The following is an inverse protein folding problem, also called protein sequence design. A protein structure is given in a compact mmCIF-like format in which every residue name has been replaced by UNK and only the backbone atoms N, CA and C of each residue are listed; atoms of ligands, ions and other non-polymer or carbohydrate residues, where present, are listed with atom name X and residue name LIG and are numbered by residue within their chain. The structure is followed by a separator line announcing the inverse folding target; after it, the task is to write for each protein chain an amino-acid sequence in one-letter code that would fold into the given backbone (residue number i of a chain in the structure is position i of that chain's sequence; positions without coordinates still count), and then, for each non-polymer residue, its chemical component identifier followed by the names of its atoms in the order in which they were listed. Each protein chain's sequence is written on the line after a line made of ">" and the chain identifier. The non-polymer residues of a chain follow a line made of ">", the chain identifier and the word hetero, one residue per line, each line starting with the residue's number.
data_IF_316654269143
#
_entry.id   IF_316654269143
#
_cell.length_a   1.000
_cell.length_b   1.000
_cell.length_c   1.000
_cell.angle_alpha   90.00
_cell.angle_beta   90.00
_cell.angle_gamma   90.00
#
_symmetry.space_group_name_H-M   'P 1'
#
loop_
_entity.id
_entity.type
_entity.pdbx_description
1 polymer ?
#
# COMPACT_ATOMS: atom_id res chain seq x y z
N UNK A 1 -15.26 52.99 -10.85
CA UNK A 1 -15.65 52.80 -8.85
C UNK A 1 -16.97 52.18 -8.94
N UNK A 2 -17.33 50.45 -9.61
CA UNK A 2 -18.32 49.89 -9.47
C UNK A 2 -17.73 48.82 -8.61
N UNK A 3 -18.48 48.95 -7.13
CA UNK A 3 -18.12 47.78 -6.24
C UNK A 3 -19.08 46.68 -6.70
N UNK A 4 -18.73 45.55 -6.67
CA UNK A 4 -19.38 44.32 -7.12
C UNK A 4 -19.00 43.12 -5.88
N UNK A 5 -18.81 43.90 -4.59
CA UNK A 5 -18.52 42.78 -3.52
C UNK A 5 -19.57 41.86 -3.26
N UNK A 6 -20.28 40.73 -3.27
CA UNK A 6 -21.26 39.97 -3.24
C UNK A 6 -20.82 38.48 -3.90
N UNK A 7 -21.31 37.27 -2.96
CA UNK A 7 -21.86 36.41 -2.71
C UNK A 7 -20.56 35.03 -3.16
N UNK A 8 -19.70 34.78 -1.75
CA UNK A 8 -19.05 33.72 -1.86
C UNK A 8 -19.18 33.54 -0.51
N UNK A 9 -20.45 33.63 -0.25
CA UNK A 9 -20.65 32.61 1.51
C UNK A 9 -21.04 31.11 0.77
N UNK A 10 -19.38 30.61 0.36
CA UNK A 10 -19.64 29.35 0.63
C UNK A 10 -20.58 28.14 1.88
N UNK A 11 -21.38 27.14 1.48
CA UNK A 11 -21.90 26.56 2.52
C UNK A 11 -20.81 26.40 3.48
N UNK A 12 -21.02 26.94 4.58
CA UNK A 12 -20.08 26.74 6.10
C UNK A 12 -20.32 25.22 6.18
N UNK A 13 -20.38 24.15 5.37
CA UNK A 13 -20.51 22.84 5.75
C UNK A 13 -19.25 22.09 6.52
N UNK A 14 -19.63 22.22 8.05
CA UNK A 14 -18.37 22.19 8.98
C UNK A 14 -17.64 20.54 9.07
N UNK A 15 -18.95 19.82 8.09
CA UNK A 15 -18.10 18.77 7.76
C UNK A 15 -17.49 18.21 6.53
N UNK A 16 -16.61 19.17 6.11
CA UNK A 16 -15.37 19.18 5.30
C UNK A 16 -14.03 18.97 6.02
N UNK A 17 -13.67 20.08 7.59
CA UNK A 17 -12.88 19.96 8.62
C UNK A 17 -12.68 18.31 9.33
N UNK A 18 -11.43 18.12 8.95
CA UNK A 18 -11.40 17.00 9.91
C UNK A 18 -11.62 17.50 11.69
N UNK A 19 -12.49 16.23 12.17
CA UNK A 19 -12.69 16.39 13.47
C UNK A 19 -11.40 15.83 14.04
N UNK A 20 -11.60 16.21 15.36
CA UNK A 20 -10.73 15.18 16.29
C UNK A 20 -11.02 14.04 16.46
N UNK A 21 -11.93 13.21 15.85
CA UNK A 21 -11.79 11.48 15.93
C UNK A 21 -11.44 11.44 14.69
N UNK A 22 -11.05 12.43 13.47
CA UNK A 22 -10.54 12.14 12.34
C UNK A 22 -9.05 12.07 12.73
N UNK A 23 -8.88 12.68 13.40
CA UNK A 23 -7.25 12.98 13.48
C UNK A 23 -7.01 11.70 14.81
N UNK A 24 -7.76 10.77 15.20
CA UNK A 24 -7.58 10.46 16.15
C UNK A 24 -7.38 8.55 15.55
N UNK A 25 -7.82 8.62 14.23
CA UNK A 25 -8.27 7.81 13.27
C UNK A 25 -7.07 7.99 12.39
N UNK A 26 -6.32 8.82 11.78
CA UNK A 26 -5.13 9.16 11.44
C UNK A 26 -4.04 8.70 11.91
N UNK A 27 -3.91 9.44 13.70
CA UNK A 27 -2.65 9.40 14.17
C UNK A 27 -2.56 7.42 14.23
N UNK A 28 -3.54 6.62 14.42
CA UNK A 28 -3.96 5.23 14.87
C UNK A 28 -3.57 4.59 13.25
N UNK A 29 -3.90 4.51 12.11
CA UNK A 29 -3.67 4.30 11.27
C UNK A 29 -2.40 4.66 11.06
N UNK A 30 -1.33 6.24 10.96
CA UNK A 30 0.54 6.31 10.85
C UNK A 30 0.76 5.12 12.02
N UNK A 31 0.58 5.19 13.56
CA UNK A 31 1.41 4.59 14.13
C UNK A 31 1.05 2.74 13.58
N UNK A 32 0.23 2.81 13.65
CA UNK A 32 -0.16 0.54 13.16
C UNK A 32 0.82 0.57 11.65
N UNK A 33 0.85 1.51 11.11
CA UNK A 33 2.05 1.20 10.09
C UNK A 33 3.45 1.48 10.00
N UNK A 34 3.85 2.28 10.98
CA UNK A 34 5.16 2.47 11.32
C UNK A 34 5.32 1.39 12.10
N UNK A 35 4.40 0.46 13.04
CA UNK A 35 5.13 -0.17 13.92
C UNK A 35 5.00 -1.20 13.21
N UNK A 36 4.68 -1.94 12.18
CA UNK A 36 4.83 -3.03 10.91
C UNK A 36 5.61 -2.48 9.73
N UNK A 37 6.15 -1.66 9.49
CA UNK A 37 6.90 -0.80 8.42
C UNK A 37 8.32 -2.07 8.27
N UNK A 38 8.56 -2.34 6.87
CA UNK A 38 9.42 -2.60 6.91
C UNK A 38 11.06 -1.78 6.35
N UNK A 39 10.37 -0.55 6.18
CA UNK A 39 11.34 0.23 5.94
C UNK A 39 12.81 -0.02 5.95
N UNK A 40 12.79 0.45 7.97
CA UNK A 40 14.13 0.09 8.56
C UNK A 40 14.91 -0.83 7.89
N UNK A 41 14.00 -2.23 7.82
CA UNK A 41 14.76 -3.89 7.43
C UNK A 41 15.46 -3.70 6.06
N UNK A 42 15.09 -2.83 4.88
CA UNK A 42 15.33 -2.77 3.97
C UNK A 42 16.75 -1.68 3.45
N UNK A 43 16.31 -0.44 4.33
CA UNK A 43 17.35 0.55 5.06
C UNK A 43 18.95 -0.01 5.44
N UNK A 44 18.28 -1.13 6.52
CA UNK A 44 19.41 -1.94 6.73
C UNK A 44 20.17 -2.90 5.71
N UNK A 45 19.53 -3.35 4.89
CA UNK A 45 19.80 -4.58 3.79
C UNK A 45 20.44 -3.54 2.72
N UNK A 46 19.86 -2.55 2.46
CA UNK A 46 20.90 -1.76 1.35
C UNK A 46 22.35 -1.57 2.06
N UNK A 47 21.99 -1.33 3.35
CA UNK A 47 23.70 -0.57 4.16
C UNK A 47 24.78 -1.84 4.23
N UNK A 48 24.25 -2.99 4.48
CA UNK A 48 24.90 -3.97 4.55
C UNK A 48 25.66 -4.40 3.35
N UNK A 49 24.65 -4.59 2.05
CA UNK A 49 25.27 -4.46 0.64
C UNK A 49 25.95 -3.84 0.57
N UNK A 50 25.91 -1.62 0.24
CA UNK A 50 27.13 -1.67 0.28
C UNK A 50 28.52 -1.45 1.06
N UNK A 51 28.39 -1.74 2.50
CA UNK A 51 29.78 -2.71 3.31
C UNK A 51 30.11 -3.26 2.65
N UNK A 52 29.71 -4.09 1.96
CA UNK A 52 30.07 -5.77 1.25
C UNK A 52 30.89 -5.47 0.28
N UNK A 53 29.64 -4.70 -0.71
CA UNK A 53 30.29 -4.06 -2.10
C UNK A 53 32.02 -3.33 -1.85
N UNK A 54 32.33 -2.47 -0.38
CA UNK A 54 32.72 -1.34 -0.84
C UNK A 54 34.56 -2.30 -0.05
N UNK A 55 34.07 -3.50 0.44
CA UNK A 55 35.24 -4.09 1.10
C UNK A 55 35.96 -5.79 0.63
N UNK A 56 35.24 -5.55 -0.80
CA UNK A 56 35.76 -7.28 -1.82
C UNK A 56 36.13 -6.34 -3.26
N UNK A 57 37.29 -7.03 -3.20
CA UNK A 57 37.65 -6.64 -4.92
C UNK A 57 37.25 -7.81 -5.69
N UNK A 58 37.13 -9.06 -4.80
CA UNK A 58 36.24 -10.32 -5.74
C UNK A 58 34.23 -10.34 -5.87
N UNK A 59 34.19 -11.02 -6.80
CA UNK A 59 32.68 -10.76 -7.76
C UNK A 59 31.85 -11.27 -6.80
N UNK A 60 31.19 -9.89 -6.25
CA UNK A 60 29.76 -9.95 -5.51
C UNK A 60 28.72 -11.38 -5.93
N UNK A 61 28.64 -11.83 -5.35
CA UNK A 61 27.73 -13.18 -6.03
C UNK A 61 26.36 -12.70 -5.06
N UNK A 62 25.73 -12.07 -6.14
CA UNK A 62 24.37 -11.85 -5.55
C UNK A 62 23.48 -12.98 -5.20
N UNK A 63 22.89 -12.88 -3.57
CA UNK A 63 21.81 -14.09 -3.52
C UNK A 63 20.38 -13.73 -3.48
N UNK A 64 19.52 -14.01 -4.68
CA UNK A 64 18.52 -13.77 -4.53
C UNK A 64 17.62 -14.12 -4.05
N UNK A 65 17.99 -15.07 -2.70
CA UNK A 65 16.88 -15.16 -1.65
C UNK A 65 16.72 -14.20 -0.44
N UNK A 66 17.86 -13.14 -0.49
CA UNK A 66 17.20 -11.96 0.18
C UNK A 66 16.67 -11.06 -0.54
N UNK A 67 16.45 -10.61 -1.65
CA UNK A 67 15.58 -10.26 -2.49
C UNK A 67 13.87 -10.59 -2.11
N UNK A 68 13.47 -11.72 -2.38
CA UNK A 68 12.35 -12.96 -2.20
C UNK A 68 12.13 -12.91 -0.58
N UNK A 69 12.98 -13.49 0.26
CA UNK A 69 12.76 -12.51 1.42
C UNK A 69 12.17 -11.13 1.74
N UNK A 70 13.08 -10.17 1.53
CA UNK A 70 12.78 -9.02 1.90
C UNK A 70 10.82 -8.40 1.34
N UNK A 71 10.78 -9.10 -0.03
CA UNK A 71 9.45 -8.97 -0.73
C UNK A 71 8.57 -9.70 0.03
N UNK A 72 8.71 -10.91 0.66
CA UNK A 72 7.64 -11.43 1.82
C UNK A 72 7.73 -10.98 3.14
N UNK A 73 8.61 -10.42 3.27
CA UNK A 73 8.66 -9.88 4.68
C UNK A 73 7.68 -8.63 4.77
N UNK A 74 7.78 -7.63 3.50
CA UNK A 74 6.79 -6.41 3.20
C UNK A 74 5.70 -7.60 2.95
N UNK A 75 5.05 -8.37 2.29
CA UNK A 75 3.86 -9.09 2.29
C UNK A 75 3.39 -8.97 3.65
N UNK A 76 3.89 -9.63 4.42
CA UNK A 76 3.22 -9.85 6.08
C UNK A 76 3.56 -8.85 6.65
N UNK A 77 3.91 -7.52 6.79
CA UNK A 77 4.20 -6.33 7.15
C UNK A 77 2.71 -5.63 6.78
N UNK A 78 2.13 -5.66 5.66
CA UNK A 78 0.95 -5.17 4.93
C UNK A 78 0.03 -5.85 5.71
N UNK A 79 0.40 -7.24 5.67
CA UNK A 79 -0.92 -8.09 5.89
C UNK A 79 -1.24 -7.86 7.55
N UNK A 80 -0.42 -7.85 8.48
CA UNK A 80 -0.26 -7.59 9.80
C UNK A 80 -0.87 -6.07 10.04
N UNK A 81 -0.18 -4.90 9.19
CA UNK A 81 -1.12 -3.64 9.47
C UNK A 81 -2.85 -3.76 9.01
N UNK A 82 -3.46 -4.37 7.89
CA UNK A 82 -4.26 -4.51 7.74
C UNK A 82 -5.08 -4.79 8.74
N UNK A 83 -4.35 -6.03 9.34
CA UNK A 83 -5.18 -7.40 10.02
C UNK A 83 -5.62 -6.36 11.62
N UNK A 84 -4.24 -5.25 11.74
CA UNK A 84 -4.42 -4.60 13.00
C UNK A 84 -5.78 -3.62 12.85
N UNK A 85 -6.15 -3.40 11.97
CA UNK A 85 -6.89 -2.09 12.19
C UNK A 85 -8.35 -2.66 12.60
N UNK A 86 -9.23 -2.07 13.12
CA UNK A 86 -10.75 -2.26 13.88
C UNK A 86 -11.60 -2.90 12.74
N UNK A 87 -11.69 -2.22 11.37
CA UNK A 87 -12.51 -2.56 10.38
C UNK A 87 -12.44 -4.00 10.00
N UNK A 88 -11.17 -4.45 9.81
CA UNK A 88 -10.65 -6.02 9.53
C UNK A 88 -11.79 -6.87 10.52
N UNK A 89 -11.18 -6.53 11.93
CA UNK A 89 -11.11 -7.71 13.02
C UNK A 89 -12.68 -7.78 12.93
N UNK A 90 -13.60 -6.84 12.32
CA UNK A 90 -15.52 -7.67 12.70
C UNK A 90 -15.83 -7.98 10.96
N UNK A 91 -15.00 -8.12 10.43
CA UNK A 91 -15.39 -9.32 8.84
C UNK A 91 -15.37 -10.42 9.57
N UNK A 92 -16.50 -11.47 8.98
CA UNK A 92 -16.04 -12.66 9.12
C UNK A 92 -14.80 -13.56 8.23
N UNK A 93 -14.17 -14.65 8.07
CA UNK A 93 -13.26 -15.16 7.93
C UNK A 93 -13.49 -15.06 6.41
N UNK A 94 -14.26 -15.53 5.67
CA UNK A 94 -14.81 -15.54 4.49
C UNK A 94 -14.67 -14.51 3.94
N UNK A 95 -15.27 -13.25 4.85
CA UNK A 95 -15.11 -11.66 3.91
C UNK A 95 -13.40 -10.91 4.28
N UNK A 96 -12.68 -11.23 5.30
CA UNK A 96 -11.21 -11.46 5.54
C UNK A 96 -10.18 -12.26 4.15
N UNK A 97 -10.59 -13.42 3.85
CA UNK A 97 -10.07 -14.50 3.11
C UNK A 97 -10.08 -13.25 1.62
N UNK A 98 -11.22 -13.08 1.04
CA UNK A 98 -11.85 -12.74 -0.11
C UNK A 98 -11.36 -11.27 -0.35
N UNK A 99 -11.35 -10.22 0.89
CA UNK A 99 -10.65 -9.10 0.50
C UNK A 99 -9.25 -8.79 0.29
N UNK A 100 -8.12 -10.04 0.77
CA UNK A 100 -6.84 -9.94 0.73
C UNK A 100 -7.12 -10.76 -0.51
N UNK A 101 -7.68 -11.45 -1.50
CA UNK A 101 -7.16 -12.05 -2.35
C UNK A 101 -7.42 -11.29 -3.75
N UNK A 102 -8.37 -10.17 -3.64
CA UNK A 102 -9.03 -8.80 -4.34
C UNK A 102 -7.74 -8.08 -4.23
N UNK A 103 -7.14 -8.11 -2.96
CA UNK A 103 -6.56 -6.17 -3.14
C UNK A 103 -5.07 -6.51 -2.46
N UNK A 104 -5.11 -7.42 -1.54
CA UNK A 104 -3.65 -7.53 -0.90
C UNK A 104 -2.45 -7.50 -2.34
N UNK A 105 -2.68 -8.44 -3.59
CA UNK A 105 -1.74 -7.64 -4.64
C UNK A 105 -1.16 -6.37 -5.12
N UNK A 106 -2.48 -5.43 -5.78
CA UNK A 106 -2.84 -4.26 -5.47
C UNK A 106 -1.46 -3.48 -4.09
N UNK A 107 -1.88 -3.43 -2.63
CA UNK A 107 -1.52 -3.10 -2.06
C UNK A 107 -0.26 -3.17 -1.61
N UNK A 108 0.56 -4.25 -2.43
CA UNK A 108 1.67 -4.84 -2.29
C UNK A 108 2.64 -4.03 -3.56
N UNK A 109 1.60 -4.31 -4.78
CA UNK A 109 2.28 -3.23 -5.93
C UNK A 109 2.76 -1.65 -5.33
N UNK A 110 1.74 -1.42 -5.24
CA UNK A 110 1.86 0.31 -4.54
C UNK A 110 2.63 0.55 -3.39
N UNK A 111 2.22 -0.16 -2.53
CA UNK A 111 3.18 -0.27 -1.42
C UNK A 111 4.73 -0.48 -1.61
N UNK A 112 4.95 -1.48 -2.25
CA UNK A 112 6.21 -1.79 -2.66
C UNK A 112 7.24 -0.66 -3.37
N UNK A 113 6.57 0.38 -4.26
CA UNK A 113 6.80 1.57 -4.77
C UNK A 113 7.28 2.25 -3.90
N UNK A 114 6.12 2.46 -2.75
CA UNK A 114 6.28 3.44 -1.57
C UNK A 114 7.51 3.36 -0.98
N UNK A 115 7.54 1.73 -0.48
CA UNK A 115 9.10 1.32 0.51
C UNK A 115 10.21 1.12 -0.39
N UNK A 116 10.43 1.02 -1.71
CA UNK A 116 11.76 1.77 -2.69
C UNK A 116 12.12 3.51 -2.44
N UNK A 117 10.94 3.94 -2.79
CA UNK A 117 11.05 5.12 -2.38
C UNK A 117 11.73 5.55 -0.89
N UNK A 118 11.20 5.37 -0.04
CA UNK A 118 11.46 5.50 1.21
C UNK A 118 12.70 4.98 1.39
N UNK A 119 13.26 3.97 1.43
CA UNK A 119 14.37 2.77 1.49
C UNK A 119 15.65 3.71 0.92
N UNK A 120 15.40 3.99 0.03
CA UNK A 120 16.61 5.13 -0.65
C UNK A 120 17.24 3.98 -2.04
N UNK A 121 16.50 3.16 -1.98
CA UNK A 121 16.85 2.20 -3.04
C UNK A 121 17.33 2.46 -4.13
N UNK A 122 16.79 3.97 -4.98
CA UNK A 122 17.36 4.53 -6.07
C UNK A 122 18.10 5.97 -5.92
N UNK A 123 18.92 6.01 -4.25
CA UNK A 123 18.75 6.87 -4.37
C UNK A 123 20.94 6.87 -4.62
N UNK A 124 21.27 5.66 -5.25
CA UNK A 124 22.54 5.05 -5.48
C UNK A 124 22.62 4.28 -6.66
N UNK A 125 23.19 4.46 -7.75
CA UNK A 125 23.51 3.62 -8.36
C UNK A 125 23.43 1.86 -8.13
N UNK A 126 24.81 1.77 -6.94
CA UNK A 126 25.18 0.74 -6.88
C UNK A 126 23.72 -0.24 -5.53
N UNK A 127 22.85 0.51 -5.47
CA UNK A 127 21.60 0.13 -4.64
C UNK A 127 20.43 -0.87 -5.88
N UNK A 128 20.75 -0.41 -7.18
CA UNK A 128 19.76 -1.09 -7.89
C UNK A 128 20.62 -2.76 -8.27
N UNK A 129 21.88 -2.94 -8.05
CA UNK A 129 22.54 -4.32 -8.07
C UNK A 129 21.66 -5.21 -7.09
N UNK A 130 21.18 -4.86 -6.16
CA UNK A 130 20.66 -5.73 -5.35
C UNK A 130 18.93 -6.47 -5.86
N UNK A 131 18.65 -5.62 -7.12
CA UNK A 131 16.78 -5.59 -7.30
C UNK A 131 17.22 -6.09 -9.11
N UNK A 132 18.26 -5.80 -9.94
CA UNK A 132 18.95 -5.59 -11.04
C UNK A 132 18.65 -7.65 -11.36
N UNK A 133 19.51 -7.77 -11.20
CA UNK A 133 19.47 -9.57 -11.28
C UNK A 133 18.13 -10.31 -11.29
N UNK A 134 17.35 -9.71 -10.40
CA UNK A 134 15.53 -10.55 -10.48
C UNK A 134 14.63 -9.55 -11.68
N UNK A 135 15.05 -8.64 -11.92
CA UNK A 135 13.94 -7.37 -12.89
C UNK A 135 14.68 -7.15 -14.42
N UNK A 136 15.71 -7.13 -14.11
CA UNK A 136 16.12 -6.58 -15.47
C UNK A 136 16.18 -5.11 -15.37
N UNK A 137 17.18 -4.27 -16.41
CA UNK A 137 17.75 -2.63 -16.37
C UNK A 137 16.28 -2.15 -16.68
N UNK A 138 15.64 -2.64 -18.18
CA UNK A 138 13.87 -2.47 -18.31
C UNK A 138 12.77 -1.41 -16.84
N UNK A 139 12.72 -2.50 -16.32
CA UNK A 139 12.00 -3.29 -14.95
C UNK A 139 12.34 -1.83 -13.95
N UNK A 140 13.75 -2.05 -13.70
CA UNK A 140 14.60 -0.99 -12.57
C UNK A 140 13.89 0.58 -13.51
N UNK A 141 14.69 0.79 -14.56
CA UNK A 141 14.38 2.23 -14.95
C UNK A 141 12.77 2.54 -14.94
N UNK A 142 11.81 1.65 -14.88
CA UNK A 142 10.69 2.33 -14.93
C UNK A 142 10.32 2.32 -13.64
N UNK A 143 10.55 1.15 -12.80
CA UNK A 143 10.21 1.41 -11.35
C UNK A 143 11.06 3.00 -10.52
N UNK A 144 12.36 3.11 -11.20
CA UNK A 144 12.54 4.30 -10.47
C UNK A 144 11.73 5.39 -10.84
N UNK A 145 11.18 5.38 -12.55
CA UNK A 145 10.26 6.68 -13.25
C UNK A 145 9.77 6.46 -12.26
N UNK A 146 8.75 5.76 -11.67
CA UNK A 146 7.32 5.74 -10.83
C UNK A 146 7.73 6.19 -9.48
N UNK A 147 8.72 5.31 -8.50
CA UNK A 147 9.35 6.08 -7.77
C UNK A 147 8.98 7.80 -7.55
N UNK A 148 9.78 8.17 -8.51
CA UNK A 148 10.26 9.86 -8.65
C UNK A 148 8.91 10.35 -8.47
N UNK A 149 8.23 9.80 -9.43
CA UNK A 149 6.87 9.89 -8.99
C UNK A 149 5.67 10.08 -8.09
N UNK A 150 5.92 9.28 -7.09
CA UNK A 150 5.58 9.55 -5.65
C UNK A 150 5.62 10.39 -4.37
N UNK A 151 6.12 11.43 -4.95
CA UNK A 151 6.46 12.33 -4.16
C UNK A 151 5.36 13.03 -3.54
N UNK A 152 4.61 12.57 -2.27
CA UNK A 152 2.93 12.25 -1.84
C UNK A 152 3.30 12.07 -0.65
N UNK A 153 2.80 13.31 0.39
CA UNK A 153 2.57 13.28 2.02
C UNK A 153 2.87 11.49 2.17
N UNK A 154 3.63 11.02 3.24
CA UNK A 154 3.78 9.73 3.84
C UNK A 154 2.37 9.27 4.41
N UNK A 155 1.66 10.51 5.21
CA UNK A 155 0.32 10.49 6.33
C UNK A 155 -0.55 10.07 4.72
N UNK A 156 -0.61 10.54 4.38
CA UNK A 156 -1.95 10.98 2.63
C UNK A 156 -1.76 8.91 2.16
N UNK A 157 -0.77 8.40 2.08
CA UNK A 157 0.07 7.00 1.15
C UNK A 157 -0.85 6.10 2.60
N UNK A 158 -0.32 6.49 3.63
CA UNK A 158 -0.34 5.33 4.67
C UNK A 158 -1.96 5.26 5.04
N UNK A 159 -2.76 6.48 4.78
CA UNK A 159 -4.30 5.95 4.69
C UNK A 159 -5.20 5.70 3.61
N UNK A 160 -4.30 5.88 2.14
CA UNK A 160 -4.62 5.95 1.08
C UNK A 160 -4.09 3.70 1.21
N UNK A 161 -3.62 3.07 1.59
CA UNK A 161 -3.20 1.83 1.79
C UNK A 161 -4.30 1.58 2.17
N UNK A 162 -4.88 1.80 3.46
CA UNK A 162 -6.55 1.44 3.76
C UNK A 162 -7.52 1.36 3.48
N UNK A 163 -7.61 2.59 2.75
CA UNK A 163 -8.61 2.72 1.72
C UNK A 163 -8.55 1.64 0.54
N UNK A 164 -7.29 1.39 0.09
CA UNK A 164 -7.07 0.66 -1.40
C UNK A 164 -7.15 -0.63 -0.77
N UNK A 165 -7.33 -1.18 0.84
CA UNK A 165 -7.38 -2.93 1.36
C UNK A 165 -8.80 -3.01 1.36
N UNK A 166 -9.32 -1.98 1.79
CA UNK A 166 -10.82 -2.17 2.01
C UNK A 166 -11.39 -1.43 0.61
N UNK A 167 -10.93 -1.73 -0.61
CA UNK A 167 -11.32 -1.26 -1.86
C UNK A 167 -12.27 -2.45 -2.30
N UNK A 168 -13.18 -2.23 -3.51
CA UNK A 168 -13.91 -3.66 -4.17
C UNK A 168 -13.13 -4.51 -4.48
N UNK A 169 -12.50 -3.36 -5.40
CA UNK A 169 -11.41 -3.94 -6.27
C UNK A 169 -10.42 -2.95 -6.76
N UNK A 170 -8.81 -3.51 -5.91
CA UNK A 170 -7.49 -2.50 -6.17
C UNK A 170 -6.92 -3.91 -6.73
N UNK A 171 -6.83 -5.19 -7.40
CA UNK A 171 -6.25 -5.83 -8.50
C UNK A 171 -6.91 -7.43 -8.68
N UNK A 172 -7.48 -7.60 -9.68
CA UNK A 172 -7.57 -8.68 -9.89
C UNK A 172 -7.46 -8.98 -11.25
N UNK A 173 -6.20 -10.35 -10.85
CA UNK A 173 -6.01 -11.43 -11.55
C UNK A 173 -6.99 -12.58 -11.84
N UNK A 174 -8.06 -12.49 -13.07
CA UNK A 174 -8.97 -12.80 -12.89
C UNK A 174 -8.91 -14.48 -13.32
N UNK A 175 -8.84 -15.02 -12.13
CA UNK A 175 -8.74 -16.08 -11.93
C UNK A 175 -10.79 -16.77 -12.24
N UNK A 176 -11.20 -16.70 -13.73
CA UNK A 176 -12.26 -17.07 -14.15
C UNK A 176 -12.99 -18.20 -13.44
N UNK A 177 -12.29 -19.05 -12.40
CA UNK A 177 -13.11 -20.32 -12.13
C UNK A 177 -14.01 -19.68 -10.53
N UNK A 178 -13.43 -18.39 -9.68
CA UNK A 178 -13.88 -18.30 -8.25
C UNK A 178 -14.90 -17.26 -7.83
N UNK A 179 -15.59 -16.89 -9.60
CA UNK A 179 -16.40 -15.53 -8.98
C UNK A 179 -17.74 -15.94 -8.07
N UNK A 180 -18.17 -16.92 -8.76
CA UNK A 180 -19.40 -17.44 -8.26
C UNK A 180 -19.47 -17.88 -6.56
N UNK A 181 -18.70 -17.60 -5.70
CA UNK A 181 -18.73 -17.95 -4.69
C UNK A 181 -18.38 -16.99 -3.29
N UNK A 182 -18.20 -15.76 -4.16
CA UNK A 182 -17.83 -14.74 -3.43
C UNK A 182 -18.53 -13.86 -2.73
N UNK A 183 -18.08 -14.64 -1.41
CA UNK A 183 -19.21 -14.09 0.40
C UNK A 183 -18.83 -12.55 0.01
N UNK A 184 -17.77 -11.57 -0.64
CA UNK A 184 -17.88 -10.23 -0.47
C UNK A 184 -18.81 -9.82 -1.29
N UNK A 185 -19.20 -10.35 -2.54
CA UNK A 185 -20.11 -9.39 -2.99
C UNK A 185 -21.67 -9.44 -2.45
N UNK A 186 -21.66 -10.70 -1.93
CA UNK A 186 -23.01 -10.53 -0.63
C UNK A 186 -23.11 -10.17 0.75
N UNK A 187 -22.14 -9.83 0.98
CA UNK A 187 -21.94 -8.83 2.72
C UNK A 187 -21.25 -7.75 2.44
N UNK A 188 -21.77 -7.26 1.80
CA UNK A 188 -20.77 -5.82 0.88
C UNK A 188 -21.48 -4.31 1.29
N UNK A 189 -22.38 -4.52 2.87
CA UNK A 189 -22.46 -3.23 3.42
C UNK A 189 -21.43 -2.57 4.22
N UNK A 190 -20.78 -3.31 4.88
CA UNK A 190 -20.03 -2.74 5.87
C UNK A 190 -18.33 -2.84 5.24
N UNK A 191 -18.12 -3.45 4.49
CA UNK A 191 -16.88 -3.78 3.15
C UNK A 191 -17.05 -1.91 2.43
N UNK A 192 -18.51 -1.89 2.13
CA UNK A 192 -18.57 -0.74 1.43
C UNK A 192 -18.28 0.76 2.39
N UNK A 193 -18.90 -0.06 3.69
CA UNK A 193 -19.01 0.84 4.61
C UNK A 193 -17.57 1.68 5.32
N UNK A 194 -16.07 0.64 5.35
CA UNK A 194 -15.31 0.99 5.51
C UNK A 194 -14.65 1.88 4.78
N UNK A 195 -15.04 1.14 3.20
CA UNK A 195 -14.10 1.82 2.39
C UNK A 195 -14.37 3.15 2.24
N UNK A 196 -15.84 3.74 2.48
CA UNK A 196 -16.11 4.80 2.54
C UNK A 196 -15.93 6.05 3.20
N UNK A 197 -15.90 5.74 4.93
CA UNK A 197 -14.86 6.15 5.60
C UNK A 197 -13.63 6.57 5.67
N UNK A 198 -12.70 5.29 4.85
CA UNK A 198 -11.53 6.04 4.59
C UNK A 198 -10.83 6.88 3.42
N UNK A 199 -11.74 6.42 2.52
CA UNK A 199 -12.34 7.74 1.47
C UNK A 199 -12.43 8.99 1.47
N UNK A 200 -13.34 8.92 2.62
CA UNK A 200 -14.13 10.20 2.86
C UNK A 200 -12.42 10.69 4.31
N UNK A 201 -11.85 10.34 4.49
CA UNK A 201 -10.44 10.51 5.39
C UNK A 201 -9.51 11.13 4.31
N UNK A 202 -9.34 10.35 3.90
CA UNK A 202 -8.42 10.75 2.22
C UNK A 202 -8.50 12.32 2.21
N UNK A 203 -10.00 12.42 1.38
CA UNK A 203 -10.74 13.62 0.83
C UNK A 203 -10.41 14.53 1.94
N UNK A 204 -10.97 14.58 3.12
CA UNK A 204 -11.04 15.49 4.24
C UNK A 204 -9.56 15.82 4.61
N UNK A 205 -8.56 14.86 4.60
CA UNK A 205 -6.52 14.70 4.90
C UNK A 205 -6.74 16.16 3.72
N UNK A 206 -6.77 15.77 2.09
CA UNK A 206 -6.55 16.32 1.18
C UNK A 206 -6.91 17.82 1.37
N UNK A 207 -8.15 18.12 1.74
CA UNK A 207 -9.17 19.69 1.67
C UNK A 207 -8.47 19.92 2.55
N UNK A 208 -7.66 19.51 4.29
CA UNK A 208 -7.40 20.79 5.21
C UNK A 208 -5.96 20.47 4.67
N UNK A 209 -5.16 20.01 3.86
CA UNK A 209 -3.70 20.03 3.54
C UNK A 209 -3.36 20.90 2.68
N UNK A 210 -4.06 20.94 1.65
CA UNK A 210 -3.92 21.27 0.45
C UNK A 210 -5.18 22.44 -0.23
N UNK A 211 -6.17 22.73 0.82
CA UNK A 211 -7.19 23.14 0.29
C UNK A 211 -8.55 22.54 -1.22
N UNK A 212 -9.01 23.30 -1.48
CA UNK A 212 -9.93 23.04 -2.57
C UNK A 212 -9.40 22.77 -4.15
N UNK A 213 -8.83 23.48 -4.62
CA UNK A 213 -8.24 23.41 -6.10
C UNK A 213 -6.87 22.45 -5.81
N UNK A 214 -5.89 22.62 -4.44
CA UNK A 214 -4.81 21.55 -4.22
C UNK A 214 -4.81 20.24 -3.87
N UNK A 215 -5.98 20.42 -3.31
CA UNK A 215 -7.05 18.58 -2.82
C UNK A 215 -7.19 18.07 -4.50
N UNK A 216 -7.82 18.83 -5.80
CA UNK A 216 -8.37 18.26 -6.53
C UNK A 216 -7.32 18.05 -7.60
N UNK A 217 -6.83 19.16 -7.74
CA UNK A 217 -5.21 18.50 -8.17
C UNK A 217 -4.17 17.11 -7.92
N UNK A 218 -4.09 17.35 -6.52
CA UNK A 218 -3.32 16.20 -5.98
C UNK A 218 -3.66 14.85 -5.30
N UNK A 219 -5.11 14.78 -5.74
CA UNK A 219 -5.74 13.52 -5.83
C UNK A 219 -5.85 13.05 -7.38
N UNK A 220 -6.19 13.51 -8.42
CA UNK A 220 -5.95 13.35 -9.40
C UNK A 220 -4.32 12.77 -9.90
N UNK A 221 -3.40 13.48 -9.63
CA UNK A 221 -1.77 13.12 -9.70
C UNK A 221 -2.13 11.77 -8.72
N UNK A 222 -2.31 11.15 -7.60
CA UNK A 222 -2.18 10.21 -6.69
C UNK A 222 -2.70 9.37 -7.43
N UNK A 223 -4.96 9.03 -7.77
CA UNK A 223 -4.81 8.58 -8.70
C UNK A 223 -4.19 8.11 -10.16
N UNK A 224 -3.71 8.68 -10.82
CA UNK A 224 -2.87 8.39 -12.00
C UNK A 224 -2.27 7.98 -11.60
N UNK A 225 -1.27 8.52 -10.42
CA UNK A 225 0.24 7.40 -10.06
C UNK A 225 -0.07 6.19 -9.62
N UNK A 226 -1.51 5.93 -8.93
CA UNK A 226 -1.85 4.35 -9.09
C UNK A 226 -2.28 4.01 -10.15
N UNK A 227 -2.94 4.09 -10.97
CA UNK A 227 -2.96 3.22 -12.02
C UNK A 227 -2.05 2.86 -12.61
N UNK A 228 -0.72 4.01 -12.85
CA UNK A 228 0.59 3.96 -13.24
C UNK A 228 1.45 2.61 -12.62
N UNK A 229 1.71 2.57 -11.57
CA UNK A 229 1.87 1.48 -10.97
C UNK A 229 0.96 0.35 -10.78
N UNK A 230 -0.30 -0.21 -10.95
CA UNK A 230 -0.81 -1.15 -11.39
C UNK A 230 -0.55 -1.51 -12.54
N UNK A 231 -0.41 -0.82 -13.83
CA UNK A 231 -0.71 -1.13 -15.09
C UNK A 231 1.03 -1.71 -14.96
N UNK A 232 1.84 -1.07 -14.44
CA UNK A 232 3.66 -1.68 -13.72
C UNK A 232 3.42 -3.08 -13.46
N UNK A 233 2.89 -3.19 -12.38
CA UNK A 233 2.29 -4.62 -11.83
C UNK A 233 2.40 -5.71 -12.38
N UNK A 234 1.09 -5.32 -13.45
CA UNK A 234 0.40 -6.49 -14.17
C UNK A 234 1.95 -6.50 -15.36
N UNK A 235 1.97 -5.62 -16.08
CA UNK A 235 3.00 -6.27 -17.13
C UNK A 235 3.97 -7.13 -16.30
N UNK A 236 4.98 -6.52 -15.25
CA UNK A 236 5.58 -7.22 -14.68
C UNK A 236 5.37 -8.64 -14.18
N UNK A 237 4.28 -9.03 -13.55
CA UNK A 237 3.67 -10.76 -13.65
C UNK A 237 3.73 -11.17 -14.95
N UNK A 238 3.20 -10.62 -16.06
CA UNK A 238 2.95 -11.39 -17.29
C UNK A 238 4.23 -11.41 -18.14
N UNK A 239 5.50 -10.82 -17.68
CA UNK A 239 6.67 -10.65 -18.59
C UNK A 239 8.13 -11.59 -17.63
N UNK A 240 7.66 -11.02 -16.34
CA UNK A 240 8.96 -11.67 -15.38
C UNK A 240 8.61 -13.09 -14.49
N UNK A 241 8.96 -13.91 -14.62
CA UNK A 241 8.75 -15.08 -14.38
C UNK A 241 9.13 -15.59 -13.11
N UNK A 242 10.15 -14.84 -12.38
CA UNK A 242 10.42 -14.67 -11.24
C UNK A 242 9.31 -14.28 -9.99
N UNK A 243 8.91 -13.07 -10.55
CA UNK A 243 7.84 -12.49 -9.95
C UNK A 243 6.66 -13.31 -10.16
N UNK A 244 6.31 -13.85 -11.53
CA UNK A 244 4.94 -14.56 -11.30
C UNK A 244 4.65 -16.13 -10.45
N UNK A 245 5.91 -16.47 -10.46
CA UNK A 245 6.28 -17.15 -9.34
C UNK A 245 6.03 -17.44 -7.73
N UNK A 246 6.75 -16.08 -7.68
CA UNK A 246 6.61 -15.29 -6.34
C UNK A 246 5.36 -14.88 -5.90
N UNK A 247 4.08 -14.13 -6.84
CA UNK A 247 3.33 -13.90 -6.47
C UNK A 247 2.35 -15.25 -6.39
N UNK A 248 2.57 -16.23 -7.09
CA UNK A 248 1.36 -17.12 -7.44
C UNK A 248 1.95 -18.21 -6.05
N UNK A 249 2.92 -18.68 -5.45
CA UNK A 249 3.29 -18.89 -4.31
C UNK A 249 2.74 -17.98 -3.09
N UNK A 250 2.75 -16.94 -3.07
CA UNK A 250 2.24 -15.82 -1.78
C UNK A 250 0.52 -16.35 -1.98
N UNK A 251 -0.19 -16.30 -3.33
CA UNK A 251 -1.18 -16.78 -2.99
C UNK A 251 -1.83 -18.16 -3.09
N UNK A 252 -1.09 -18.81 -3.09
CA UNK A 252 -0.78 -20.36 -3.23
C UNK A 252 -1.04 -20.17 -1.09
N UNK A 253 -0.03 -19.66 -0.52
CA UNK A 253 -0.13 -19.56 0.79
C UNK A 253 -0.84 -19.02 1.72
N UNK A 254 -1.50 -18.13 0.94
CA UNK A 254 -2.86 -17.37 1.68
C UNK A 254 -4.21 -18.08 1.51
N UNK A 255 -4.19 -18.89 0.37
CA UNK A 255 -5.31 -20.41 0.39
C UNK A 255 -5.33 -21.34 1.59
N UNK A 256 -3.74 -21.33 1.86
CA UNK A 256 -3.59 -23.09 2.33
C UNK A 256 -3.70 -22.77 4.03
N UNK A 257 -3.03 -21.51 4.62
CA UNK A 257 -2.95 -20.50 5.33
C UNK A 257 -4.33 -19.90 5.80
N UNK A 258 -4.91 -20.86 6.62
CA UNK A 258 -5.82 -20.51 7.73
C UNK A 258 -5.93 -19.05 8.14
N UNK A 259 -5.86 -18.03 7.54
CA UNK A 259 -5.88 -16.73 7.65
C UNK A 259 -5.94 -16.56 9.04
N UNK A 260 -5.82 -16.45 10.14
CA UNK A 260 -5.94 -15.83 11.38
C UNK A 260 -6.29 -17.62 12.07
N UNK A 261 -4.87 -17.80 13.25
CA UNK A 261 -5.07 -18.43 13.92
C UNK A 261 -5.45 -17.50 15.36
N UNK A 262 -6.76 -17.59 15.56
CA UNK A 262 -7.34 -16.51 16.38
C UNK A 262 -7.10 -16.28 17.40
N UNK A 263 -6.15 -16.88 17.85
CA UNK A 263 -5.35 -16.25 19.38
C UNK A 263 -4.09 -15.23 18.66
N UNK A 264 -3.72 -15.03 17.53
CA UNK A 264 -2.72 -14.34 17.77
C UNK A 264 -2.42 -12.81 17.27
N UNK A 265 -3.94 -12.30 16.87
CA UNK A 265 -3.62 -10.69 16.56
C UNK A 265 -4.52 -10.13 17.78
N UNK A 266 -3.56 -9.18 18.41
CA UNK A 266 -3.65 -8.73 19.48
C UNK A 266 -3.93 -6.81 18.77
N UNK A 267 -5.54 -6.38 19.19
CA UNK A 267 -5.67 -5.38 18.25
C UNK A 267 -5.25 -4.30 19.12
N UNK A 268 -4.08 -3.63 17.88
CA UNK A 268 -3.07 -2.32 18.42
C UNK A 268 -4.20 -1.05 18.57
N UNK A 269 -5.30 -1.16 18.75
CA UNK A 269 -6.32 -0.24 18.95
C UNK A 269 -7.15 -0.05 19.41
N UNK A 270 -7.40 0.89 20.53
CA UNK A 270 -8.04 1.10 22.08
C UNK A 270 -7.56 1.26 22.85
N UNK A 271 -8.22 1.46 24.30
CA UNK A 271 -7.63 1.27 25.58
C UNK A 271 -8.43 -0.18 25.79
N UNK A 272 -7.66 -0.74 26.49
CA UNK A 272 -8.56 -2.09 27.29
C UNK A 272 -9.21 -1.29 28.43
N UNK A 273 -10.73 -0.93 28.12
CA UNK A 273 -11.71 -0.90 29.21
C UNK A 273 -12.00 -1.96 29.94
#
# INVERSE_FOLDING_TARGET
>A
TISQQSALDGPTDGNLYLKASDWTMISNIVHAFDAFSPVSEVRRMIENFNTLSSSSTSNLQYDVSQSLYLMSSFYKSLQSFICSTPDFQILTLDEQRSLFQRNMLGLLCVGGMYLMRESGIFDKPENELVILPLYGTEVIQQAKRICQQLNFDPTLLKILFVALAFSSNCYMIHNRGNISKDSLLLGTFRLLGSQNVYVELVWKYLMHTYGYDGSVQTFSKLIKRLLDTLKFSIDMYKNNRFHQTFIDDIIQQNETSSIVDEKAIVPLWGKKS
#
